data_IF_117437833620
#
_entry.id   IF_117437833620
#
_cell.length_a   1.000
_cell.length_b   1.000
_cell.length_c   1.000
_cell.angle_alpha   90.00
_cell.angle_beta   90.00
_cell.angle_gamma   90.00
#
_symmetry.space_group_name_H-M   'P 1'
#
loop_
_entity.id
_entity.type
_entity.pdbx_description
1 polymer ?
#
# COMPACT_ATOMS: atom_id res chain seq x y z
N UNK A 1 13.53 26.30 8.05
CA UNK A 1 13.72 25.76 9.33
C UNK A 1 14.34 24.64 9.17
N UNK A 2 15.83 24.77 9.79
CA UNK A 2 16.71 23.28 10.19
C UNK A 2 15.24 21.92 10.67
N UNK A 3 15.76 20.84 9.78
CA UNK A 3 15.22 20.17 10.26
C UNK A 3 15.30 19.34 11.35
N UNK A 4 13.98 19.73 12.54
CA UNK A 4 14.13 19.18 13.59
C UNK A 4 14.09 17.29 13.52
N UNK A 5 15.68 17.15 13.92
CA UNK A 5 15.65 15.32 13.95
C UNK A 5 14.39 15.11 15.10
N UNK A 6 13.29 14.33 14.48
CA UNK A 6 12.07 13.67 14.92
C UNK A 6 12.13 12.53 16.01
N UNK A 7 13.38 12.19 15.63
CA UNK A 7 13.63 10.59 16.65
C UNK A 7 15.29 10.56 16.77
N UNK A 8 15.76 10.81 18.03
CA UNK A 8 16.68 10.79 18.01
C UNK A 8 16.87 9.06 19.11
N UNK A 9 18.32 8.50 20.14
CA UNK A 9 18.42 7.57 20.34
C UNK A 9 17.91 7.50 21.22
N UNK A 10 16.84 5.92 21.81
CA UNK A 10 15.94 6.52 23.00
C UNK A 10 14.59 6.55 23.22
N UNK A 11 14.16 7.38 21.76
CA UNK A 11 12.91 8.14 21.25
C UNK A 11 12.05 6.29 21.07
N UNK A 12 10.80 6.47 20.92
CA UNK A 12 9.56 5.44 20.60
C UNK A 12 8.79 5.68 19.27
N UNK A 13 9.48 5.11 18.29
CA UNK A 13 8.98 4.90 16.93
C UNK A 13 8.06 3.76 17.53
N UNK A 14 6.87 4.47 17.25
CA UNK A 14 5.22 3.84 16.46
C UNK A 14 5.18 3.20 15.96
N UNK A 15 4.76 1.76 15.16
CA UNK A 15 4.82 1.17 14.13
C UNK A 15 3.04 0.69 13.64
N UNK A 16 2.52 1.38 13.10
CA UNK A 16 0.77 0.31 13.15
C UNK A 16 0.65 -0.11 11.83
N UNK A 17 0.01 -1.55 11.71
CA UNK A 17 -0.20 -2.13 10.95
C UNK A 17 0.46 -2.47 10.16
N UNK A 18 1.58 -3.34 11.03
CA UNK A 18 2.67 -4.25 10.86
C UNK A 18 2.10 -5.80 10.77
N UNK A 19 2.80 -6.04 9.41
CA UNK A 19 2.61 -7.68 9.12
C UNK A 19 4.19 -8.41 8.76
N UNK A 20 4.03 -9.59 9.15
CA UNK A 20 5.58 -10.76 8.74
C UNK A 20 6.54 -9.82 7.88
N UNK A 21 6.34 -9.11 6.96
CA UNK A 21 6.94 -8.89 5.77
C UNK A 21 7.79 -7.37 6.21
N UNK A 22 7.28 -6.80 7.11
CA UNK A 22 7.78 -5.44 7.91
C UNK A 22 9.13 -5.58 9.23
N UNK A 23 9.46 -7.02 9.47
CA UNK A 23 10.44 -7.46 10.39
C UNK A 23 11.87 -6.44 9.91
N UNK A 24 12.26 -6.28 8.46
CA UNK A 24 13.64 -5.49 9.12
C UNK A 24 13.35 -4.21 9.30
N UNK A 25 12.00 -3.68 9.11
CA UNK A 25 11.27 -2.37 9.39
C UNK A 25 12.17 -1.87 11.12
N UNK A 26 11.58 -3.41 11.87
CA UNK A 26 11.73 -3.38 13.31
C UNK A 26 13.67 -3.32 13.60
N UNK A 27 13.69 -4.28 12.68
CA UNK A 27 15.37 -4.45 13.04
C UNK A 27 16.21 -3.37 12.66
N UNK A 28 16.20 -2.50 11.66
CA UNK A 28 16.39 -1.21 11.43
C UNK A 28 16.40 -0.52 12.55
N UNK A 29 14.71 -0.05 13.22
CA UNK A 29 14.80 1.18 14.36
C UNK A 29 15.65 0.15 15.52
N UNK A 30 15.57 -0.68 15.71
CA UNK A 30 16.16 -1.21 17.15
C UNK A 30 18.28 -1.03 16.52
N UNK A 31 18.38 -1.02 15.32
CA UNK A 31 19.88 -0.57 14.96
C UNK A 31 20.09 1.19 15.15
N UNK A 32 19.19 1.74 15.32
CA UNK A 32 19.24 3.23 15.42
C UNK A 32 18.78 3.15 16.75
N UNK A 33 18.75 2.54 17.52
CA UNK A 33 18.58 2.41 19.47
C UNK A 33 17.46 3.00 19.09
N UNK A 34 16.64 2.84 18.71
CA UNK A 34 14.97 3.02 18.99
C UNK A 34 14.32 2.14 19.59
N UNK A 35 13.61 2.69 20.65
CA UNK A 35 12.48 2.00 21.33
C UNK A 35 11.46 1.87 20.49
N UNK A 36 10.70 0.58 20.08
CA UNK A 36 9.56 0.34 19.31
C UNK A 36 8.40 0.03 19.72
N UNK A 37 7.16 0.67 19.59
CA UNK A 37 5.79 0.19 19.60
C UNK A 37 5.41 -0.29 18.65
N UNK A 38 5.07 -1.62 18.77
CA UNK A 38 4.02 -2.23 17.56
C UNK A 38 2.16 -1.78 18.19
N UNK A 39 1.78 -1.44 16.66
CA UNK A 39 0.41 -1.74 17.10
C UNK A 39 -0.34 -3.30 15.87
N UNK A 40 -1.27 -3.62 16.32
CA UNK A 40 -1.26 -5.16 15.43
C UNK A 40 -2.61 -5.04 15.54
N UNK A 41 -3.33 -5.68 14.59
CA UNK A 41 -5.34 -6.26 14.70
C UNK A 41 -5.01 -7.43 15.38
N UNK A 42 -4.17 -8.16 14.95
CA UNK A 42 -4.10 -9.62 15.83
C UNK A 42 -2.95 -9.93 16.36
N UNK A 43 -2.63 -10.93 17.12
CA UNK A 43 -1.72 -11.21 17.96
C UNK A 43 -0.39 -12.13 16.61
N UNK A 44 0.51 -11.10 16.40
CA UNK A 44 1.46 -12.24 15.79
C UNK A 44 3.45 -12.05 16.70
N UNK A 45 3.27 -13.08 17.14
CA UNK A 45 4.02 -13.25 18.74
C UNK A 45 5.45 -12.84 17.84
N UNK A 46 5.88 -13.73 17.20
CA UNK A 46 7.62 -13.49 16.03
C UNK A 46 7.53 -11.93 16.00
N UNK A 47 6.81 -10.89 15.43
CA UNK A 47 7.22 -9.81 15.19
C UNK A 47 7.23 -9.08 16.20
N UNK A 48 6.23 -8.97 16.76
CA UNK A 48 6.04 -8.38 18.33
C UNK A 48 7.26 -8.33 19.32
N UNK A 49 8.17 -9.87 19.41
CA UNK A 49 9.57 -9.76 19.81
C UNK A 49 10.58 -9.09 20.23
N UNK A 50 10.43 -8.07 19.04
CA UNK A 50 11.33 -6.90 18.54
C UNK A 50 11.00 -5.60 19.36
N UNK A 51 9.46 -5.99 19.42
CA UNK A 51 9.24 -4.41 20.12
C UNK A 51 8.87 -4.18 21.49
N UNK A 52 9.21 -3.15 21.92
CA UNK A 52 9.58 -2.89 23.34
C UNK A 52 7.91 -2.96 23.98
N UNK A 53 7.18 -2.27 23.60
CA UNK A 53 5.66 -2.52 23.71
C UNK A 53 4.60 -2.78 22.24
N UNK A 54 3.35 -3.79 22.67
CA UNK A 54 2.56 -3.91 21.75
C UNK A 54 1.38 -3.48 22.06
N UNK A 55 0.09 -3.57 21.20
CA UNK A 55 -1.14 -3.16 21.57
C UNK A 55 -1.58 -3.98 20.42
N UNK A 56 -2.37 -4.84 20.62
CA UNK A 56 -3.43 -5.92 20.06
C UNK A 56 -4.55 -5.48 20.02
N UNK A 57 -5.15 -5.05 18.73
CA UNK A 57 -6.30 -4.45 19.04
C UNK A 57 -7.20 -3.72 17.54
N UNK A 58 -8.44 -3.90 17.18
CA UNK A 58 -9.08 -2.81 16.25
C UNK A 58 -8.90 -1.59 16.31
N UNK A 59 -8.10 -1.33 14.23
CA UNK A 59 -7.70 0.23 14.32
C UNK A 59 -8.75 1.10 14.58
N UNK A 60 -10.05 0.93 14.97
CA UNK A 60 -11.49 1.39 15.61
C UNK A 60 -11.48 1.51 17.66
N UNK A 61 -10.64 1.22 17.73
CA UNK A 61 -10.61 1.03 19.08
C UNK A 61 -9.45 2.67 19.34
N UNK A 62 -10.51 3.51 19.30
CA UNK A 62 -9.60 4.71 20.37
C UNK A 62 -8.89 5.09 21.51
N UNK A 63 -9.44 3.91 22.61
CA UNK A 63 -8.79 3.87 23.68
C UNK A 63 -7.33 3.60 23.48
N UNK A 64 -7.21 2.06 22.74
CA UNK A 64 -6.20 1.86 22.48
C UNK A 64 -4.87 2.40 21.26
N UNK A 65 -5.78 3.31 20.68
CA UNK A 65 -4.90 3.94 19.62
C UNK A 65 -4.50 5.64 20.49
N UNK A 66 -5.33 5.96 21.83
CA UNK A 66 -4.76 6.81 22.41
C UNK A 66 -3.44 6.37 23.64
N UNK A 67 -3.89 5.23 23.64
CA UNK A 67 -2.31 4.62 24.54
C UNK A 67 -1.42 4.49 23.83
N UNK A 68 -1.37 4.06 22.28
CA UNK A 68 -0.72 4.03 21.58
C UNK A 68 0.20 5.19 20.76
N UNK A 69 -0.04 6.13 21.07
CA UNK A 69 -0.13 7.53 20.67
C UNK A 69 0.72 8.31 21.43
N UNK A 70 -0.04 8.38 22.55
CA UNK A 70 1.14 8.52 23.94
C UNK A 70 2.17 7.98 24.48
N UNK A 71 2.14 6.84 24.08
CA UNK A 71 3.75 5.86 23.84
C UNK A 71 4.74 6.01 23.01
N UNK A 72 4.44 6.49 22.45
CA UNK A 72 5.03 6.94 20.83
C UNK A 72 5.39 8.13 20.78
N UNK A 73 6.92 8.39 20.79
CA UNK A 73 7.29 10.18 19.96
C UNK A 73 7.10 10.29 18.61
N UNK A 74 6.61 9.01 17.98
CA UNK A 74 6.50 9.47 16.45
C UNK A 74 5.87 8.21 16.00
N UNK A 75 4.58 7.79 15.00
CA UNK A 75 4.68 6.85 14.24
C UNK A 75 4.12 6.88 13.32
N UNK A 76 4.47 5.69 12.75
CA UNK A 76 4.56 5.52 11.02
C UNK A 76 3.25 3.98 10.66
N UNK A 77 2.56 4.27 10.21
CA UNK A 77 1.84 2.88 9.53
C UNK A 77 2.48 2.20 8.58
N UNK A 78 2.54 0.83 8.80
CA UNK A 78 3.23 0.16 7.82
C UNK A 78 2.40 -0.53 6.64
N UNK A 79 0.65 -0.28 6.58
CA UNK A 79 0.05 -0.87 5.39
C UNK A 79 -0.91 0.42 5.30
N UNK A 80 -1.27 -0.21 4.21
CA UNK A 80 -2.31 1.13 3.26
C UNK A 80 -3.44 0.63 3.27
N UNK A 81 -3.88 -0.58 4.28
CA UNK A 81 -5.05 -1.12 4.88
C UNK A 81 -5.47 -0.24 5.93
N UNK A 82 -4.73 0.30 6.69
CA UNK A 82 -5.09 1.07 7.85
C UNK A 82 -6.47 2.23 7.36
N UNK A 83 -7.29 2.63 8.20
CA UNK A 83 -8.36 3.52 7.89
C UNK A 83 -7.91 4.57 8.01
N UNK A 84 -8.01 5.55 7.12
CA UNK A 84 -7.08 7.27 6.98
C UNK A 84 -7.57 7.82 8.40
N UNK A 85 -9.02 7.29 8.78
CA UNK A 85 -9.32 7.93 9.87
C UNK A 85 -9.02 7.69 11.24
N UNK A 86 -8.21 6.40 11.52
CA UNK A 86 -7.09 6.12 12.40
C UNK A 86 -6.22 6.64 12.68
N UNK A 87 -5.15 7.04 11.62
CA UNK A 87 -4.03 7.48 11.36
C UNK A 87 -4.23 8.87 11.55
N UNK A 88 -5.25 10.13 11.22
CA UNK A 88 -5.95 10.72 11.39
C UNK A 88 -6.04 11.72 13.40
N UNK A 89 -6.72 10.22 13.36
CA UNK A 89 -6.55 10.19 15.13
C UNK A 89 -5.79 10.42 16.22
N UNK A 90 -4.54 9.41 15.97
CA UNK A 90 -2.94 9.33 16.31
C UNK A 90 -2.48 10.64 16.54
N UNK A 91 -2.47 11.37 15.31
CA UNK A 91 -2.08 12.82 15.37
C UNK A 91 -2.51 13.69 16.40
N UNK A 92 -3.21 13.40 16.88
CA UNK A 92 -3.89 14.32 18.28
C UNK A 92 -3.04 14.03 19.35
N UNK A 93 -2.38 13.01 19.65
CA UNK A 93 -1.11 12.29 20.47
C UNK A 93 -0.05 12.07 20.04
N UNK A 94 0.73 12.23 18.61
CA UNK A 94 1.69 12.02 18.27
C UNK A 94 2.35 12.64 17.18
N UNK A 95 3.41 12.80 16.41
CA UNK A 95 3.64 13.23 14.86
C UNK A 95 3.41 11.75 14.16
N UNK A 96 2.61 11.95 13.43
CA UNK A 96 2.65 10.48 11.97
C UNK A 96 3.02 11.94 10.47
N UNK A 97 4.61 11.46 10.19
CA UNK A 97 5.12 12.56 9.05
C UNK A 97 4.57 11.89 7.78
N UNK A 98 3.92 10.73 7.56
CA UNK A 98 3.59 10.48 6.54
C UNK A 98 1.97 10.85 6.15
N UNK A 99 1.63 11.58 6.97
CA UNK A 99 -0.17 12.31 7.15
C UNK A 99 -0.57 11.11 6.58
N UNK A 100 -2.20 11.88 6.04
CA UNK A 100 -2.97 10.62 5.33
C UNK A 100 -3.57 10.97 3.95
N UNK A 101 -3.23 11.90 3.33
CA UNK A 101 -2.96 11.99 1.88
C UNK A 101 -2.96 11.29 1.16
N UNK A 102 -1.73 10.71 1.10
CA UNK A 102 -1.21 9.94 0.12
C UNK A 102 -1.76 8.59 0.44
N UNK A 103 -2.15 8.18 1.86
CA UNK A 103 -3.26 6.97 2.31
C UNK A 103 -4.49 6.80 1.81
N UNK A 104 -5.22 7.83 2.02
CA UNK A 104 -6.36 8.23 1.27
C UNK A 104 -6.30 8.08 -0.80
N UNK A 105 -5.40 8.32 -0.90
CA UNK A 105 -5.27 8.41 -2.58
C UNK A 105 -5.03 6.61 -2.87
N UNK A 106 -4.14 6.17 -2.47
CA UNK A 106 -3.55 4.78 -2.64
C UNK A 106 -4.87 3.51 -2.40
N UNK A 107 -5.44 4.13 -1.23
CA UNK A 107 -7.11 3.30 -0.57
C UNK A 107 -8.27 2.86 -1.57
N UNK A 108 -8.16 3.98 -2.71
CA UNK A 108 -8.98 4.06 -3.62
C UNK A 108 -8.54 3.97 -5.05
N UNK A 109 -8.67 2.92 -6.04
CA UNK A 109 -8.17 2.43 -7.08
C UNK A 109 -8.53 3.99 -8.08
N UNK A 110 -9.63 4.74 -8.09
CA UNK A 110 -10.20 5.43 -8.65
C UNK A 110 -9.12 7.05 -8.39
N UNK A 111 -9.20 7.57 -7.15
CA UNK A 111 -8.87 8.46 -7.20
C UNK A 111 -6.95 8.23 -7.21
N UNK A 112 -6.34 7.18 -6.80
CA UNK A 112 -5.05 6.62 -7.69
C UNK A 112 -4.63 7.11 -8.98
N UNK A 113 -5.76 6.38 -9.46
CA UNK A 113 -5.82 6.43 -11.66
C UNK A 113 -5.32 8.42 -11.61
N UNK A 114 -6.69 9.08 -11.60
CA UNK A 114 -6.99 10.26 -11.41
C UNK A 114 -5.58 11.31 -10.74
N UNK A 115 -5.21 10.87 -9.80
CA UNK A 115 -3.67 11.49 -9.23
C UNK A 115 -2.62 11.36 -10.16
N UNK A 116 -2.48 10.03 -11.08
CA UNK A 116 -1.47 9.64 -11.84
C UNK A 116 -1.53 10.24 -12.59
N UNK A 117 -2.90 10.94 -13.72
CA UNK A 117 -3.42 11.30 -14.71
C UNK A 117 -2.68 12.63 -14.66
N UNK A 118 -2.98 13.42 -13.18
CA UNK A 118 -3.26 14.91 -13.39
C UNK A 118 -1.36 15.12 -13.16
N UNK A 119 -0.65 13.64 -12.55
CA UNK A 119 0.82 14.51 -12.43
C UNK A 119 1.35 13.77 -14.02
N UNK A 120 0.35 13.53 -14.95
CA UNK A 120 1.40 13.18 -16.30
C UNK A 120 1.71 11.62 -16.61
N UNK A 121 1.41 10.67 -15.23
CA UNK A 121 2.09 9.02 -15.16
C UNK A 121 1.31 8.61 -16.20
N UNK A 122 1.71 7.95 -16.43
CA UNK A 122 1.14 7.00 -17.63
C UNK A 122 0.49 5.76 -17.06
N UNK A 123 -0.82 5.39 -17.30
CA UNK A 123 -1.42 4.34 -16.48
C UNK A 123 -2.26 3.60 -17.39
N UNK A 124 -2.81 2.47 -17.39
CA UNK A 124 -3.45 1.33 -18.21
C UNK A 124 -4.76 2.10 -18.62
N UNK A 125 -5.41 1.54 -20.05
CA UNK A 125 -6.90 2.59 -20.32
C UNK A 125 -7.81 1.67 -18.95
N UNK A 126 -8.57 2.51 -18.56
CA UNK A 126 -9.75 1.70 -17.70
C UNK A 126 -10.98 2.47 -17.37
N UNK A 127 -12.28 1.96 -17.14
CA UNK A 127 -13.62 2.36 -17.30
C UNK A 127 -13.85 2.01 -15.64
N UNK A 128 -14.75 2.79 -14.63
CA UNK A 128 -15.36 2.44 -13.56
C UNK A 128 -16.44 1.90 -14.22
N UNK A 129 -16.77 0.31 -13.90
CA UNK A 129 -18.42 -0.27 -14.06
C UNK A 129 -18.89 -0.37 -12.75
N UNK A 130 -19.93 -0.64 -12.53
CA UNK A 130 -21.35 -1.64 -11.10
C UNK A 130 -21.90 -2.37 -11.92
N UNK A 131 -21.90 -2.53 -13.01
CA UNK A 131 -22.77 -4.22 -13.52
C UNK A 131 -22.21 -4.86 -13.95
N UNK A 132 -22.57 -6.31 -14.46
CA UNK A 132 -22.30 -6.57 -15.97
C UNK A 132 -22.43 -6.56 -17.09
N UNK A 133 -23.76 -5.44 -17.32
CA UNK A 133 -24.20 -4.51 -18.67
C UNK A 133 -23.36 -3.52 -18.81
N UNK A 134 -22.14 -3.17 -17.67
CA UNK A 134 -21.58 -2.12 -18.04
C UNK A 134 -20.03 -2.54 -18.25
N UNK A 135 -19.61 -3.40 -18.23
CA UNK A 135 -18.73 -4.55 -18.19
C UNK A 135 -18.70 -5.09 -19.50
N UNK A 136 -19.47 -5.65 -19.84
CA UNK A 136 -20.26 -5.64 -21.47
C UNK A 136 -20.36 -4.56 -22.48
N UNK A 137 -20.80 -3.28 -22.33
CA UNK A 137 -20.40 -2.56 -23.00
C UNK A 137 -19.36 -1.32 -23.15
N UNK A 138 -18.15 -1.57 -22.05
CA UNK A 138 -17.47 -1.01 -21.91
C UNK A 138 -15.88 -1.87 -22.59
N UNK A 139 -16.01 -3.22 -22.68
CA UNK A 139 -14.77 -3.80 -22.54
C UNK A 139 -14.12 -3.53 -24.29
N UNK A 140 -14.92 -3.36 -25.28
CA UNK A 140 -14.25 -2.98 -26.36
C UNK A 140 -13.81 -2.20 -26.24
N UNK A 141 -13.56 -1.13 -25.47
CA UNK A 141 -13.05 0.04 -25.18
C UNK A 141 -11.87 0.25 -24.56
N UNK A 142 -11.47 -1.20 -23.94
CA UNK A 142 -10.94 -1.26 -22.93
C UNK A 142 -9.85 -2.06 -24.05
N UNK A 143 -9.96 -3.48 -24.39
CA UNK A 143 -9.74 -4.56 -25.06
C UNK A 143 -9.61 -6.01 -23.78
N UNK A 144 -9.03 -6.70 -24.65
CA UNK A 144 -8.72 -8.06 -23.97
C UNK A 144 -6.85 -8.44 -23.92
N UNK A 145 -6.41 -9.11 -23.23
CA UNK A 145 -6.83 -9.41 -21.64
C UNK A 145 -7.53 -7.80 -20.74
N UNK A 146 -8.31 -7.94 -19.80
CA UNK A 146 -8.88 -6.96 -19.02
C UNK A 146 -8.59 -7.39 -17.24
N UNK A 147 -8.62 -6.81 -16.59
CA UNK A 147 -8.57 -7.07 -15.66
C UNK A 147 -9.84 -6.22 -14.71
N UNK A 148 -11.00 -7.28 -13.93
CA UNK A 148 -11.49 -6.42 -13.32
C UNK A 148 -11.42 -6.36 -11.39
N UNK A 149 -11.39 -4.76 -10.99
CA UNK A 149 -11.07 -4.85 -9.65
C UNK A 149 -11.58 -3.81 -8.81
N UNK A 150 -12.28 -4.66 -7.75
CA UNK A 150 -13.10 -3.58 -6.80
C UNK A 150 -12.42 -2.27 -6.24
N UNK A 151 -12.79 -0.70 -6.38
CA UNK A 151 -12.34 0.26 -6.40
C UNK A 151 -11.67 0.88 -5.01
N UNK A 152 -12.14 0.35 -4.01
CA UNK A 152 -11.72 0.22 -2.82
C UNK A 152 -10.79 -1.12 -2.62
N UNK A 153 -9.24 -1.03 -1.92
CA UNK A 153 -8.37 -1.67 -1.98
C UNK A 153 -8.98 -2.22 -0.22
N UNK A 154 -8.62 -3.73 -0.20
CA UNK A 154 -9.27 -4.18 1.25
C UNK A 154 -10.81 -4.85 0.95
N UNK A 155 -11.24 -4.97 0.20
CA UNK A 155 -12.79 -5.53 0.00
C UNK A 155 -12.63 -6.83 -1.09
N UNK A 156 -11.83 -7.73 -0.31
CA UNK A 156 -11.45 -8.38 -1.40
C UNK A 156 -10.45 -8.76 -2.01
N UNK A 157 -8.79 -9.18 -1.71
CA UNK A 157 -7.66 -8.73 -2.97
C UNK A 157 -8.04 -9.36 -3.87
N UNK A 158 -8.99 -10.29 -4.58
CA UNK A 158 -9.22 -11.23 -5.57
C UNK A 158 -9.51 -10.07 -7.02
N UNK A 159 -8.69 -9.65 -7.67
CA UNK A 159 -9.19 -9.14 -9.17
C UNK A 159 -9.44 -10.52 -10.44
N UNK A 160 -10.29 -10.22 -10.96
CA UNK A 160 -11.18 -11.03 -11.91
C UNK A 160 -10.32 -10.71 -13.32
N UNK A 161 -9.45 -12.14 -14.20
CA UNK A 161 -8.48 -11.99 -15.12
C UNK A 161 -10.32 -11.84 -16.08
N UNK A 162 -10.59 -10.90 -17.15
CA UNK A 162 -10.66 -11.50 -18.09
C UNK A 162 -10.27 -11.58 -19.46
N UNK A 163 -10.07 -12.81 -20.25
CA UNK A 163 -9.36 -12.81 -21.47
C UNK A 163 -10.75 -13.30 -22.69
N UNK A 164 -11.33 -13.43 -22.71
CA UNK A 164 -12.83 -13.71 -23.00
C UNK A 164 -14.05 -12.84 -22.96
N UNK A 165 -14.89 -12.69 -24.07
CA UNK A 165 -15.75 -12.37 -23.95
C UNK A 165 -16.71 -13.17 -23.02
N UNK A 166 -16.82 -14.74 -22.64
CA UNK A 166 -17.15 -15.54 -21.88
C UNK A 166 -16.83 -15.47 -20.93
N UNK A 167 -15.83 -15.16 -20.48
CA UNK A 167 -15.36 -14.58 -18.71
C UNK A 167 -15.89 -13.83 -18.20
N UNK A 168 -16.69 -12.79 -19.21
CA UNK A 168 -17.61 -11.91 -18.14
C UNK A 168 -18.89 -12.40 -16.83
N UNK A 169 -19.05 -13.45 -17.53
CA UNK A 169 -20.04 -14.12 -16.93
C UNK A 169 -19.95 -14.78 -15.73
N UNK A 170 -18.58 -14.94 -15.52
CA UNK A 170 -18.10 -15.25 -13.91
C UNK A 170 -17.99 -13.80 -12.97
N UNK A 171 -17.88 -13.28 -13.87
CA UNK A 171 -18.42 -11.23 -13.00
C UNK A 171 -19.37 -11.46 -12.22
N UNK A 172 -20.36 -12.04 -12.53
CA UNK A 172 -21.93 -12.01 -11.81
C UNK A 172 -21.56 -12.66 -10.39
N UNK A 173 -21.15 -13.69 -9.94
CA UNK A 173 -21.01 -14.21 -8.53
C UNK A 173 -19.37 -13.10 -8.04
N UNK A 174 -18.62 -12.09 -8.95
CA UNK A 174 -18.10 -11.29 -8.26
C UNK A 174 -18.35 -9.85 -8.45
N UNK A 175 -19.19 -9.22 -9.37
CA UNK A 175 -19.75 -7.91 -8.79
C UNK A 175 -20.88 -8.41 -7.61
N UNK A 176 -20.15 -7.93 -6.00
CA UNK A 176 -21.51 -8.34 -5.26
C UNK A 176 -21.57 -6.97 -4.74
N UNK A 177 -21.91 -5.94 -5.63
CA UNK A 177 -22.18 -4.49 -4.94
C UNK A 177 -21.14 -3.58 -5.10
N UNK A 178 -21.55 -2.47 -5.30
CA UNK A 178 -20.38 -1.22 -5.17
C UNK A 178 -19.78 -0.65 -6.60
N UNK A 179 -18.35 -0.14 -7.01
CA UNK A 179 -17.83 0.33 -8.33
C UNK A 179 -16.74 -0.40 -7.73
N UNK A 180 -16.59 -0.89 -9.36
CA UNK A 180 -14.84 -1.83 -9.85
C UNK A 180 -14.31 -1.25 -10.74
N UNK A 181 -13.52 -0.79 -11.06
CA UNK A 181 -12.23 -0.33 -11.90
C UNK A 181 -12.12 -1.61 -13.43
N UNK A 182 -12.41 -1.87 -14.63
CA UNK A 182 -12.03 -2.06 -14.78
C UNK A 182 -10.93 -1.82 -16.18
N UNK A 183 -9.83 -2.39 -16.02
CA UNK A 183 -8.65 -1.97 -16.92
C UNK A 183 -7.74 -2.81 -17.70
N UNK A 184 -7.16 -2.38 -18.78
CA UNK A 184 -6.75 -3.23 -20.02
C UNK A 184 -5.13 -3.88 -18.82
N UNK A 185 -5.44 -5.29 -19.49
CA UNK A 185 -4.57 -6.30 -18.65
C UNK A 185 -2.97 -5.76 -19.71
N UNK A 186 -1.65 -5.26 -19.32
CA UNK A 186 -0.71 -5.42 -19.83
C UNK A 186 0.24 -6.45 -19.18
N UNK A 187 0.75 -6.92 -20.77
CA UNK A 187 1.44 -8.47 -20.69
C UNK A 187 3.13 -7.64 -20.50
N UNK A 188 3.06 -8.17 -19.30
CA UNK A 188 4.68 -7.81 -18.82
C UNK A 188 5.68 -8.99 -18.52
N UNK A 189 6.65 -9.18 -18.45
CA UNK A 189 7.23 -10.07 -18.19
C UNK A 189 8.31 -9.97 -16.51
N UNK A 190 8.50 -8.42 -16.24
CA UNK A 190 9.49 -8.03 -15.16
C UNK A 190 8.39 -6.78 -14.78
N UNK A 191 8.30 -7.11 -13.73
CA UNK A 191 8.12 -6.00 -12.43
C UNK A 191 9.24 -4.98 -12.05
N UNK A 192 9.27 -3.85 -12.15
CA UNK A 192 10.21 -2.88 -11.28
C UNK A 192 9.62 -2.54 -9.41
N UNK A 193 10.35 -2.06 -8.47
CA UNK A 193 9.99 -1.53 -7.76
C UNK A 193 11.30 -0.35 -7.28
N UNK A 194 10.92 0.62 -6.59
CA UNK A 194 11.31 1.65 -6.41
C UNK A 194 11.31 2.02 -5.05
N UNK A 195 11.79 1.97 -3.89
CA UNK A 195 11.61 2.34 -2.52
C UNK A 195 12.15 4.47 -2.72
N UNK A 196 11.62 5.25 -2.18
CA UNK A 196 11.77 6.74 -2.00
C UNK A 196 11.66 6.79 -0.83
N UNK A 197 12.13 7.83 -0.33
CA UNK A 197 12.36 8.66 1.36
C UNK A 197 12.48 9.79 0.96
N UNK A 198 11.52 10.93 1.52
CA UNK A 198 11.09 12.12 1.63
C UNK A 198 10.99 13.20 2.31
N UNK A 199 11.42 14.00 2.86
CA UNK A 199 11.05 14.96 4.05
C UNK A 199 10.51 16.43 3.56
N UNK A 200 9.96 15.83 2.18
CA UNK A 200 9.10 17.33 1.52
C UNK A 200 10.16 18.14 0.46
N UNK A 201 11.47 18.40 1.12
CA UNK A 201 12.55 18.82 0.33
C UNK A 201 13.72 18.06 -0.28
N UNK A 202 13.81 17.29 0.61
CA UNK A 202 15.14 15.94 -0.20
C UNK A 202 14.02 14.99 -0.79
N UNK A 203 14.77 14.55 -1.85
CA UNK A 203 14.12 13.05 -2.43
C UNK A 203 15.53 12.09 -2.34
N UNK A 204 15.61 11.07 -1.67
CA UNK A 204 16.74 9.70 -1.75
C UNK A 204 16.05 8.96 -2.37
N UNK A 205 16.61 8.23 -3.43
CA UNK A 205 15.73 6.76 -3.88
C UNK A 205 16.75 5.82 -3.56
N UNK A 206 16.74 4.59 -3.07
CA UNK A 206 16.90 3.46 -3.20
C UNK A 206 17.37 2.80 -4.07
N UNK A 207 17.99 2.06 -4.40
CA UNK A 207 18.03 0.97 -5.80
C UNK A 207 16.81 0.27 -6.08
N UNK A 208 16.90 0.52 -7.45
CA UNK A 208 15.55 -0.60 -7.97
C UNK A 208 15.81 -1.90 -7.73
N UNK A 209 14.80 -2.33 -8.29
CA UNK A 209 14.19 -3.72 -7.24
C UNK A 209 13.67 -4.26 -8.49
N UNK A 210 14.21 -5.31 -9.54
CA UNK A 210 13.18 -6.52 -10.29
C UNK A 210 13.04 -7.25 -9.77
N UNK A 211 11.67 -7.62 -9.93
CA UNK A 211 10.53 -8.69 -8.96
C UNK A 211 10.15 -9.73 -9.68
N UNK A 212 10.42 -10.93 -10.05
CA UNK A 212 10.14 -12.19 -10.53
C UNK A 212 8.87 -12.72 -9.76
N UNK A 213 7.78 -13.12 -10.12
CA UNK A 213 6.83 -13.30 -10.30
C UNK A 213 6.28 -15.06 -10.88
N UNK A 214 5.98 -15.63 -9.88
CA UNK A 214 5.18 -17.39 -10.54
C UNK A 214 3.75 -16.89 -11.58
N UNK A 215 3.71 -17.96 -12.00
CA UNK A 215 2.11 -17.96 -13.04
C UNK A 215 0.91 -18.11 -11.69
N UNK A 216 1.38 -17.65 -10.64
CA UNK A 216 -0.33 -17.22 -9.93
C UNK A 216 0.19 -16.29 -9.10
N UNK A 217 1.41 -15.33 -9.42
CA UNK A 217 1.17 -14.08 -9.17
C UNK A 217 2.31 -13.90 -8.14
N UNK A 218 2.46 -15.04 -7.58
CA UNK A 218 3.38 -14.60 -5.86
C UNK A 218 5.13 -14.40 -6.08
N UNK A 219 5.41 -13.46 -5.69
CA UNK A 219 6.93 -13.09 -5.93
C UNK A 219 7.64 -14.15 -5.22
N UNK A 220 8.83 -14.79 -6.14
CA UNK A 220 9.46 -15.57 -5.86
C UNK A 220 10.87 -15.43 -5.80
N UNK A 221 11.20 -14.12 -6.29
CA UNK A 221 12.70 -13.60 -6.51
C UNK A 221 12.79 -12.02 -6.60
N UNK A 222 13.20 -10.76 -5.41
CA UNK A 222 13.82 -9.89 -6.37
C UNK A 222 15.03 -9.94 -6.17
N UNK A 223 16.26 -8.83 -7.03
CA UNK A 223 17.24 -8.41 -7.07
C UNK A 223 17.37 -6.97 -7.23
N UNK A 224 18.18 -6.49 -7.04
CA UNK A 224 19.30 -5.16 -7.82
C UNK A 224 19.80 -5.30 -9.08
N UNK A 225 19.11 -5.26 -10.10
CA UNK A 225 19.45 -5.51 -11.31
C UNK A 225 21.01 -4.37 -11.76
N UNK A 226 22.14 -5.02 -12.61
CA UNK A 226 22.91 -4.43 -12.32
C UNK A 226 22.92 -3.29 -14.07
N UNK A 227 22.07 -3.78 -15.16
CA UNK A 227 21.54 -2.96 -16.16
C UNK A 227 20.10 -3.18 -15.88
N UNK A 228 20.07 -1.23 -16.32
CA UNK A 228 18.24 -0.86 -16.40
C UNK A 228 18.50 -0.64 -17.43
N UNK A 229 16.97 -0.88 -18.36
CA UNK A 229 16.61 -0.34 -19.42
C UNK A 229 16.83 0.93 -19.64
N UNK A 230 17.17 1.57 -20.99
CA UNK A 230 17.81 2.89 -21.17
C UNK A 230 16.12 3.75 -21.09
N UNK A 231 14.98 3.01 -20.83
CA UNK A 231 13.33 3.71 -21.00
C UNK A 231 13.75 3.62 -19.17
N UNK A 232 14.33 3.46 -18.30
CA UNK A 232 14.15 3.85 -17.34
C UNK A 232 15.16 4.88 -16.37
N UNK A 233 16.12 5.30 -17.57
CA UNK A 233 16.80 6.38 -16.98
C UNK A 233 16.27 8.17 -17.04
N UNK A 234 15.11 7.67 -17.41
CA UNK A 234 14.23 9.31 -17.70
C UNK A 234 13.59 10.09 -17.21
#
# INVERSE_FOLDING_TARGET
MAGQNLLSQGKTLGIIGLTQKDWPLLVAAKKLRLNVGAYVDHSQPQLTKLADFTIVGNYRDRDKLTEFGQNSDLVIYASSLIASVAINYLTNFTQVPQGVAALEIVQDRLMERAFLDEINVNVSPYVTVISLDDVYQSIDSIGYPAVLKPIQRGLGEQSLRINHQSDIDYGDDYIQGGAYLLESWIDHNTEYSLTVATDGETVVAYPLVEEFFNEDRELIEATTPTEVPDAMHR
#
